data_IF_721022707641
#
_entry.id   IF_721022707641
#
_cell.length_a   1.000
_cell.length_b   1.000
_cell.length_c   1.000
_cell.angle_alpha   90.00
_cell.angle_beta   90.00
_cell.angle_gamma   90.00
#
_symmetry.space_group_name_H-M   'P 1'
#
loop_
_entity.id
_entity.type
_entity.pdbx_description
1 polymer ?
#
# COMPACT_ATOMS: atom_id res chain seq x y z
N UNK A 1 15.37 4.27 -12.29
CA UNK A 1 14.87 3.36 -11.44
C UNK A 1 14.70 1.83 -11.13
N UNK A 2 15.23 1.36 -10.13
CA UNK A 2 15.16 -0.17 -10.02
C UNK A 2 14.02 -0.58 -8.66
N UNK A 3 13.88 -1.91 -8.71
CA UNK A 3 13.23 -2.64 -7.99
C UNK A 3 13.74 -4.16 -7.61
N UNK A 4 13.84 -4.16 -6.00
CA UNK A 4 14.21 -4.98 -5.29
C UNK A 4 13.03 -5.37 -4.18
N UNK A 5 13.66 -6.23 -3.28
CA UNK A 5 12.94 -6.54 -2.09
C UNK A 5 13.53 -6.06 -0.88
N UNK A 6 12.46 -5.80 -0.19
CA UNK A 6 13.25 -5.34 1.24
C UNK A 6 13.75 -6.23 2.46
N UNK A 7 14.36 -5.64 2.92
CA UNK A 7 15.01 -6.26 4.34
C UNK A 7 14.76 -5.41 5.60
N UNK A 8 14.94 -5.66 6.48
CA UNK A 8 14.99 -5.39 7.84
C UNK A 8 15.94 -3.67 8.30
N UNK A 9 16.68 -3.53 7.30
CA UNK A 9 17.37 -2.42 7.01
C UNK A 9 17.15 -1.12 6.10
N UNK A 10 15.91 -1.62 5.76
CA UNK A 10 14.55 -1.02 4.72
C UNK A 10 13.28 -0.05 5.95
N UNK A 11 13.34 -0.77 6.77
CA UNK A 11 12.28 -0.63 7.28
C UNK A 11 12.25 0.94 8.06
N UNK A 12 12.74 1.68 8.27
CA UNK A 12 12.85 3.45 8.52
C UNK A 12 12.50 3.86 7.97
N UNK A 13 12.80 3.48 6.76
CA UNK A 13 12.77 4.54 5.45
C UNK A 13 11.66 4.07 4.92
N UNK A 14 10.86 2.69 4.58
CA UNK A 14 9.46 2.89 4.65
C UNK A 14 8.31 3.03 5.80
N UNK A 15 8.76 2.89 6.95
CA UNK A 15 7.82 3.80 7.52
C UNK A 15 7.63 5.03 7.28
N UNK A 16 9.01 6.02 7.15
CA UNK A 16 8.97 7.08 7.14
C UNK A 16 8.03 7.75 5.79
N UNK A 17 8.40 6.89 4.62
CA UNK A 17 7.48 7.31 3.26
C UNK A 17 6.09 7.13 3.60
N UNK A 18 5.34 5.83 4.76
CA UNK A 18 3.95 5.84 5.08
C UNK A 18 3.35 7.00 5.47
N UNK A 19 4.36 7.65 6.82
CA UNK A 19 3.81 8.81 7.39
C UNK A 19 3.45 9.61 6.81
N UNK A 20 4.69 10.16 6.29
CA UNK A 20 4.56 11.17 4.83
C UNK A 20 3.81 11.37 3.97
N UNK A 21 3.85 10.22 3.06
CA UNK A 21 2.50 9.96 2.27
C UNK A 21 1.05 10.06 2.95
N UNK A 22 1.02 9.75 3.73
CA UNK A 22 -0.46 9.88 4.40
C UNK A 22 -1.19 10.68 4.65
N UNK A 23 -0.04 11.48 5.50
CA UNK A 23 -0.20 13.28 6.42
C UNK A 23 -0.45 14.17 4.76
N UNK A 24 0.77 13.80 3.78
CA UNK A 24 0.01 14.72 2.32
C UNK A 24 -0.78 14.31 1.32
N UNK A 25 -0.51 12.81 1.21
CA UNK A 25 -1.41 12.75 0.21
C UNK A 25 -3.33 12.69 0.25
N UNK A 26 -3.17 12.14 1.51
CA UNK A 26 -4.45 11.75 2.33
C UNK A 26 -5.43 12.98 2.63
N UNK A 27 -4.52 14.36 3.04
CA UNK A 27 -5.31 14.95 3.88
C UNK A 27 -6.55 15.53 3.14
N UNK A 28 -7.01 15.46 2.05
CA UNK A 28 -8.50 16.02 1.57
C UNK A 28 -9.26 14.84 1.67
N UNK A 29 -9.05 13.93 1.96
CA UNK A 29 -10.15 12.72 2.08
C UNK A 29 -10.17 12.16 3.71
N UNK A 30 -9.38 12.29 4.38
CA UNK A 30 -9.14 12.40 6.08
C UNK A 30 -9.53 13.25 6.91
N UNK A 31 -9.59 13.42 7.75
CA UNK A 31 -9.33 14.63 8.74
C UNK A 31 -8.25 13.97 9.52
N UNK A 32 -7.56 15.30 10.63
CA UNK A 32 -6.75 14.98 11.46
C UNK A 32 -6.86 13.79 12.21
N UNK A 33 -7.87 13.91 12.81
CA UNK A 33 -7.76 12.44 14.00
C UNK A 33 -7.74 11.16 12.99
N UNK A 34 -8.17 11.11 11.83
CA UNK A 34 -8.40 9.58 10.94
C UNK A 34 -7.17 9.72 10.72
N UNK A 35 -6.09 10.87 10.02
CA UNK A 35 -4.72 10.51 9.73
C UNK A 35 -4.05 10.07 11.23
N UNK A 36 -4.05 10.68 12.27
CA UNK A 36 -3.26 10.88 13.52
C UNK A 36 -3.80 9.27 13.61
N UNK A 37 -4.93 8.42 13.63
CA UNK A 37 -4.66 7.04 14.21
C UNK A 37 -3.96 6.45 12.98
N UNK A 38 -4.19 6.39 11.64
CA UNK A 38 -4.04 5.64 10.36
C UNK A 38 -2.00 5.52 10.38
N UNK A 39 -1.64 6.83 10.73
CA UNK A 39 -0.14 6.69 11.00
C UNK A 39 0.43 6.41 12.54
N UNK A 40 -0.29 6.09 13.53
CA UNK A 40 -0.22 5.17 14.76
C UNK A 40 0.48 3.30 14.27
N UNK A 41 -0.19 3.39 12.69
CA UNK A 41 0.14 2.68 12.43
C UNK A 41 1.52 1.76 12.74
N UNK A 42 2.90 2.86 12.85
CA UNK A 42 3.90 2.73 12.39
C UNK A 42 4.44 1.67 13.95
N UNK A 43 4.03 2.32 14.97
CA UNK A 43 4.12 1.65 15.96
C UNK A 43 3.82 0.12 16.60
N UNK A 44 3.50 -0.46 15.65
CA UNK A 44 3.08 -1.80 15.18
C UNK A 44 4.34 -2.47 15.03
N UNK A 45 5.61 -2.80 15.44
CA UNK A 45 6.62 -3.18 14.73
C UNK A 45 6.75 -4.60 14.50
N UNK A 46 5.74 -5.38 15.21
CA UNK A 46 5.59 -7.08 14.86
C UNK A 46 5.36 -7.13 13.38
N UNK A 47 4.32 -6.40 13.19
CA UNK A 47 3.37 -6.23 11.96
C UNK A 47 4.60 -5.34 10.86
N UNK A 48 5.20 -4.77 10.65
CA UNK A 48 5.89 -4.30 10.09
C UNK A 48 7.30 -5.42 9.73
N UNK A 49 7.66 -5.90 10.56
CA UNK A 49 8.67 -7.11 10.00
C UNK A 49 8.32 -8.03 10.18
N UNK A 50 7.11 -8.47 10.27
CA UNK A 50 5.96 -9.85 9.57
C UNK A 50 6.13 -9.56 7.87
N UNK A 51 5.28 -8.67 7.72
CA UNK A 51 5.47 -8.39 6.38
C UNK A 51 6.75 -8.19 5.77
N UNK A 52 7.68 -7.64 5.74
CA UNK A 52 8.82 -8.35 5.53
C UNK A 52 9.64 -9.11 5.50
N UNK A 53 9.40 -10.20 6.41
CA UNK A 53 9.63 -11.54 6.21
C UNK A 53 8.96 -12.65 5.33
N UNK A 54 7.67 -12.27 5.62
CA UNK A 54 6.45 -13.22 5.11
C UNK A 54 5.56 -13.05 3.57
N UNK A 55 6.05 -11.70 3.73
CA UNK A 55 4.98 -11.08 2.21
C UNK A 55 5.97 -10.90 0.92
N UNK A 56 5.51 -10.79 -0.29
CA UNK A 56 6.24 -10.36 -1.41
C UNK A 56 6.70 -9.36 -1.25
N UNK A 57 7.74 -8.23 -1.39
CA UNK A 57 7.80 -6.51 -1.61
C UNK A 57 8.28 -6.32 -2.58
N UNK A 58 7.60 -5.56 -3.14
CA UNK A 58 8.83 -4.54 -4.19
C UNK A 58 8.89 -3.38 -3.77
N UNK A 59 10.09 -2.64 -3.69
CA UNK A 59 10.59 -1.57 -3.41
C UNK A 59 11.29 -1.20 -4.62
N UNK A 60 10.51 0.36 -5.11
CA UNK A 60 11.23 1.32 -6.25
C UNK A 60 11.70 2.54 -6.29
N UNK A 61 13.11 2.14 -6.12
CA UNK A 61 14.26 3.25 -5.98
C UNK A 61 14.54 3.93 -6.97
N UNK A 62 14.89 5.32 -6.75
CA UNK A 62 15.19 6.54 -7.33
C UNK A 62 16.78 7.12 -7.05
N UNK A 63 17.83 6.95 -7.08
CA UNK A 63 18.68 7.70 -6.60
C UNK A 63 18.54 6.71 -4.93
N UNK A 64 18.79 5.61 -5.20
CA UNK A 64 18.88 5.22 -3.82
C UNK A 64 17.74 5.91 -2.80
N UNK A 65 16.88 6.22 -3.42
CA UNK A 65 15.69 6.23 -2.05
C UNK A 65 14.89 5.46 -2.42
N UNK A 66 14.37 5.34 -1.40
CA UNK A 66 12.68 4.73 -1.57
C UNK A 66 11.52 5.41 -2.11
N UNK A 67 11.10 5.48 -3.46
CA UNK A 67 10.20 6.40 -4.16
C UNK A 67 8.32 5.69 -4.02
N UNK A 68 8.60 4.37 -3.70
CA UNK A 68 7.26 3.73 -3.00
C UNK A 68 7.35 2.01 -2.94
N UNK A 69 6.00 1.45 -2.50
CA UNK A 69 6.42 0.25 -2.28
C UNK A 69 5.21 -0.24 -2.57
N UNK A 70 5.19 -1.70 -3.01
CA UNK A 70 3.81 -2.70 -2.45
C UNK A 70 4.30 -3.78 -2.23
N UNK A 71 3.09 -4.68 -1.33
CA UNK A 71 3.68 -5.54 -1.16
C UNK A 71 2.19 -6.85 -1.49
N UNK A 72 2.59 -7.96 -1.19
CA UNK A 72 1.18 -8.86 -1.99
C UNK A 72 1.65 -9.97 -0.51
N UNK A 73 0.66 -10.25 0.02
CA UNK A 73 0.42 -11.32 1.07
C UNK A 73 -0.27 -12.77 0.45
N UNK A 74 0.28 -14.24 0.90
CA UNK A 74 -0.43 -14.94 0.34
C UNK A 74 -0.75 -15.04 -1.05
N UNK A 75 -0.24 -14.16 -1.57
CA UNK A 75 0.03 -14.16 -3.51
C UNK A 75 -1.03 -13.75 -3.99
N UNK A 76 -2.28 -13.57 -3.20
CA UNK A 76 -3.35 -12.45 -3.92
C UNK A 76 -3.91 -11.36 -2.68
N UNK A 77 -3.01 -10.63 -2.02
CA UNK A 77 -3.93 -9.71 -0.69
C UNK A 77 -2.41 -8.70 -1.12
N UNK A 78 -3.33 -7.28 -1.28
CA UNK A 78 -2.43 -6.22 -1.37
C UNK A 78 -2.35 -5.57 -0.32
N UNK A 79 -1.51 -5.35 0.72
CA UNK A 79 -1.48 -5.26 1.97
C UNK A 79 -0.77 -3.66 2.08
N UNK A 80 0.17 -3.52 2.02
CA UNK A 80 0.48 -1.94 1.87
C UNK A 80 1.07 -2.03 0.06
N UNK A 81 0.79 -0.21 0.02
CA UNK A 81 0.59 0.16 -1.30
C UNK A 81 0.96 1.66 -1.22
N UNK A 82 2.18 2.19 -1.15
CA UNK A 82 2.31 3.37 -1.16
C UNK A 82 3.34 4.26 -2.21
N UNK A 83 3.35 5.53 -2.52
CA UNK A 83 4.44 6.27 -3.54
C UNK A 83 4.29 7.00 -2.26
N UNK A 84 5.82 7.80 -2.36
CA UNK A 84 6.46 8.44 -1.93
C UNK A 84 5.74 10.18 -2.55
N UNK A 85 5.52 10.86 -1.69
CA UNK A 85 4.80 12.07 -1.99
C UNK A 85 5.67 13.08 -2.86
N UNK A 86 6.83 13.04 -3.06
CA UNK A 86 7.69 13.68 -3.95
C UNK A 86 7.45 13.11 -5.27
N UNK A 87 7.66 11.92 -5.33
CA UNK A 87 7.57 11.45 -6.42
C UNK A 87 6.31 10.56 -7.14
N UNK A 88 4.70 10.89 -6.73
CA UNK A 88 3.86 11.12 -7.27
C UNK A 88 3.88 11.41 -9.02
N UNK A 89 2.62 9.95 -9.29
CA UNK A 89 2.42 10.75 -10.90
C UNK A 89 3.26 10.48 -11.93
N UNK A 90 4.25 9.57 -11.42
CA UNK A 90 5.62 9.61 -12.57
C UNK A 90 5.62 8.09 -13.10
N UNK A 91 4.46 7.40 -12.70
CA UNK A 91 3.99 5.85 -13.25
C UNK A 91 4.66 4.87 -12.31
N UNK A 92 5.21 5.10 -10.83
CA UNK A 92 5.78 4.18 -10.53
C UNK A 92 4.89 3.02 -9.88
N UNK A 93 3.83 4.27 -9.49
CA UNK A 93 2.43 2.92 -8.73
C UNK A 93 2.27 1.79 -10.03
N UNK A 94 2.30 2.03 -11.57
CA UNK A 94 1.77 1.25 -11.88
C UNK A 94 2.83 0.05 -12.43
N UNK A 95 4.29 0.11 -12.28
CA UNK A 95 5.24 -0.18 -12.56
C UNK A 95 5.03 -1.37 -11.06
N UNK A 96 5.03 -0.77 -9.97
CA UNK A 96 4.30 -1.86 -8.77
C UNK A 96 3.37 -2.57 -8.55
N UNK A 97 2.36 -2.09 -9.15
CA UNK A 97 1.16 -3.26 -9.39
C UNK A 97 1.08 -4.08 -10.44
N UNK A 98 1.93 -3.84 -11.70
CA UNK A 98 2.48 -4.90 -12.50
C UNK A 98 3.22 -6.07 -11.87
N UNK A 99 4.26 -5.52 -10.77
CA UNK A 99 4.87 -6.64 -10.43
C UNK A 99 3.64 -7.63 -9.44
N UNK A 100 3.15 -6.76 -8.27
CA UNK A 100 2.48 -7.35 -7.77
C UNK A 100 1.71 -8.12 -8.07
N UNK A 101 0.85 -8.38 -9.48
CA UNK A 101 -0.20 -9.05 -10.28
C UNK A 101 0.64 -10.39 -10.73
N UNK A 102 1.77 -9.97 -11.34
CA UNK A 102 2.60 -10.64 -12.21
C UNK A 102 3.14 -11.85 -10.76
N UNK A 103 3.15 -12.01 -9.70
CA UNK A 103 3.59 -12.66 -8.36
C UNK A 103 2.01 -13.17 -8.18
N UNK A 104 1.23 -12.59 -8.42
CA UNK A 104 -0.06 -13.29 -7.96
C UNK A 104 -0.63 -14.63 -9.33
N UNK A 105 -0.24 -14.06 -10.22
CA UNK A 105 -0.16 -15.02 -11.11
C UNK A 105 -0.03 -16.13 -11.19
N UNK A 106 1.71 -15.73 -10.98
CA UNK A 106 2.65 -16.92 -10.70
C UNK A 106 2.55 -17.71 -9.59
N UNK A 107 1.61 -17.64 -8.58
CA UNK A 107 1.57 -18.16 -7.25
C UNK A 107 -0.08 -18.55 -7.66
N UNK A 108 -0.68 -18.68 -8.56
CA UNK A 108 -2.22 -19.32 -9.68
C UNK A 108 -3.04 -18.60 -9.00
N UNK A 109 -3.41 -17.57 -8.64
CA UNK A 109 -4.09 -16.29 -7.67
C UNK A 109 -5.33 -15.94 -9.17
N UNK A 110 -6.04 -16.34 -8.94
CA UNK A 110 -7.47 -16.11 -10.23
C UNK A 110 -7.77 -14.95 -9.89
N UNK A 111 -7.54 -14.28 -8.48
CA UNK A 111 -8.60 -12.31 -7.97
C UNK A 111 -7.19 -12.40 -7.35
N UNK A 112 -7.00 -10.73 -6.98
CA UNK A 112 -6.33 -10.02 -6.17
C UNK A 112 -7.05 -9.07 -5.58
N UNK A 113 -6.63 -9.00 -4.17
CA UNK A 113 -7.77 -7.81 -3.36
C UNK A 113 -6.90 -6.84 -2.66
N UNK A 114 -7.77 -6.14 -2.37
CA UNK A 114 -6.95 -5.50 -1.22
C UNK A 114 -8.05 -3.96 -0.79
N UNK A 115 -7.89 -3.56 1.08
CA UNK A 115 -8.61 -2.44 1.34
C UNK A 115 -8.21 -1.59 1.11
N UNK A 116 -9.03 -0.58 0.00
CA UNK A 116 -8.30 0.43 -0.37
C UNK A 116 -8.77 1.82 -0.15
N UNK A 117 -7.92 2.54 0.25
CA UNK A 117 -8.36 4.10 1.24
C UNK A 117 -9.09 4.78 -0.14
N UNK A 118 -9.73 6.00 0.56
CA UNK A 118 -10.58 6.93 0.10
C UNK A 118 -9.61 7.52 -1.18
N UNK A 119 -8.73 8.23 -1.01
CA UNK A 119 -7.48 8.61 -1.55
C UNK A 119 -7.60 7.80 -3.04
N UNK A 120 -6.92 6.64 -2.73
CA UNK A 120 -6.38 5.05 -3.79
C UNK A 120 -7.70 5.22 -4.69
N UNK A 121 -8.60 4.87 -4.20
CA UNK A 121 -9.80 3.82 -4.79
C UNK A 121 -9.88 4.53 -6.18
N UNK A 122 -9.72 5.62 -7.17
CA UNK A 122 -10.15 6.09 -8.38
C UNK A 122 -8.92 5.75 -8.82
N UNK A 123 -7.31 5.60 -8.35
CA UNK A 123 -6.41 4.92 -8.76
C UNK A 123 -6.76 3.26 -9.49
N UNK A 124 -6.97 2.53 -8.35
CA UNK A 124 -7.32 1.41 -8.56
C UNK A 124 -8.54 1.09 -9.34
N UNK A 125 -9.64 1.92 -9.62
CA UNK A 125 -10.43 1.66 -9.95
C UNK A 125 -10.54 1.41 -11.59
N UNK A 126 -9.53 2.60 -12.19
CA UNK A 126 -8.77 3.09 -13.37
C UNK A 126 -8.10 1.56 -13.75
N UNK A 127 -7.51 0.21 -12.80
CA UNK A 127 -6.60 -0.72 -13.28
C UNK A 127 -7.46 -1.48 -13.10
N UNK A 128 -8.73 -1.11 -13.08
CA UNK A 128 -9.91 -2.62 -13.07
C UNK A 128 -10.16 -3.28 -12.04
N UNK A 129 -9.85 -2.71 -10.66
CA UNK A 129 -10.37 -3.10 -9.44
C UNK A 129 -12.16 -2.72 -9.63
N UNK A 130 -12.62 -3.42 -8.84
CA UNK A 130 -14.38 -3.17 -8.65
C UNK A 130 -14.48 -2.96 -7.17
N UNK A 131 -15.18 -2.31 -6.45
CA UNK A 131 -15.50 -1.73 -5.41
C UNK A 131 -16.31 -3.06 -5.09
N UNK A 132 -16.39 -4.00 -3.99
CA UNK A 132 -17.04 -5.26 -3.25
C UNK A 132 -17.98 -4.92 -1.95
N UNK A 133 -17.29 -3.76 -1.44
CA UNK A 133 -18.11 -3.59 0.24
C UNK A 133 -16.85 -1.97 0.56
N UNK A 134 -17.79 -1.11 1.31
CA UNK A 134 -17.65 -0.02 2.03
C UNK A 134 -17.48 -0.69 3.38
N UNK A 135 -16.31 -0.20 4.18
CA UNK A 135 -15.93 -0.87 4.67
C UNK A 135 -15.29 0.45 5.93
N UNK A 136 -16.55 0.49 7.09
CA UNK A 136 -15.80 1.38 8.72
C UNK A 136 -14.90 0.48 9.63
N UNK A 137 -14.26 0.72 9.68
CA UNK A 137 -12.91 0.43 10.61
C UNK A 137 -12.85 1.15 11.67
N UNK A 138 -12.78 0.94 13.20
CA UNK A 138 -12.87 2.19 14.53
C UNK A 138 -11.59 1.63 14.81
N UNK A 139 -10.33 2.43 14.90
CA UNK A 139 -9.23 2.36 15.52
C UNK A 139 -9.40 3.33 16.37
N UNK A 140 -8.60 3.12 17.70
CA UNK A 140 -8.72 3.88 18.94
C UNK A 140 -9.69 5.04 19.11
N UNK A 141 -10.98 4.62 19.05
CA UNK A 141 -12.23 5.40 18.83
C UNK A 141 -12.71 6.35 17.23
N UNK A 142 -11.73 6.12 16.07
CA UNK A 142 -11.84 6.71 15.41
C UNK A 142 -12.52 5.93 14.19
N UNK A 143 -13.29 6.61 13.27
CA UNK A 143 -13.55 5.26 12.17
C UNK A 143 -13.00 5.81 11.01
N UNK A 144 -12.46 4.85 10.64
CA UNK A 144 -11.75 5.03 9.07
C UNK A 144 -12.22 4.75 7.99
N UNK A 145 -12.75 5.20 6.90
CA UNK A 145 -13.73 4.19 5.90
C UNK A 145 -12.76 3.78 4.52
N UNK A 146 -12.41 2.76 4.06
CA UNK A 146 -11.66 2.08 3.27
C UNK A 146 -13.08 1.21 2.57
N UNK A 147 -12.25 0.83 0.99
CA UNK A 147 -13.05 0.00 0.10
C UNK A 147 -12.62 -1.47 -0.16
N UNK A 148 -13.06 -2.79 -0.21
CA UNK A 148 -12.93 -4.07 0.15
C UNK A 148 -12.90 -3.63 -1.83
N UNK A 149 -12.08 -4.23 -2.61
CA UNK A 149 -11.54 -3.91 -3.92
C UNK A 149 -10.86 -5.18 -4.48
N UNK A 150 -11.63 -5.51 -5.66
CA UNK A 150 -10.65 -6.97 -6.00
C UNK A 150 -10.75 -6.86 -7.30
N UNK A 151 -10.00 -7.73 -8.22
CA UNK A 151 -9.75 -7.66 -10.00
C UNK A 151 -9.39 -9.16 -9.82
N UNK A 152 -10.14 -9.58 -11.07
CA UNK A 152 -9.48 -10.63 -11.74
C UNK A 152 -8.34 -10.51 -12.44
N UNK A 153 -7.84 -11.53 -12.51
CA UNK A 153 -6.50 -11.73 -12.73
C UNK A 153 -6.20 -12.72 -14.27
#
# INVERSE_FOLDING_TARGET
MIFRSATISDLNEMQKLYVETIQSVCKNDYNTAQIEVWIHGVQNMDRWIDVINTQFVVLALIKNKIAGYGTLKDGNYIDFFYIHKDFQRQGIADKILKKLELEARKQNSKIITSDISITAKPYFEKKGFIVKAQQKNIRLNVELINYKMEKEL
#
